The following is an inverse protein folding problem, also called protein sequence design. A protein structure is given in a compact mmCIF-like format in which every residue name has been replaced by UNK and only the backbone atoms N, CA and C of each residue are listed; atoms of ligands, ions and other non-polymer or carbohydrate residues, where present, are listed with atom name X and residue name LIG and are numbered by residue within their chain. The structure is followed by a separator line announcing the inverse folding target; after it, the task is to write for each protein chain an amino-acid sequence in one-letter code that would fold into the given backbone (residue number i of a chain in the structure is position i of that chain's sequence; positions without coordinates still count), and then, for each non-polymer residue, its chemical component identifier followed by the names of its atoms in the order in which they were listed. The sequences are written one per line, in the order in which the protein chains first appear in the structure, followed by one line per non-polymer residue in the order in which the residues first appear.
data_IF_676853619880
#
_entry.id   IF_676853619880
#
_cell.length_a   1.000
_cell.length_b   1.000
_cell.length_c   1.000
_cell.angle_alpha   90.00
_cell.angle_beta   90.00
_cell.angle_gamma   90.00
#
_symmetry.space_group_name_H-M   'P 1'
#
loop_
_entity.id
_entity.type
_entity.pdbx_description
1 polymer ?
#
# COMPACT_ATOMS: atom_id res chain seq x y z
N UNK A 1 14.85 3.45 11.38
CA UNK A 1 13.60 4.12 12.14
C UNK A 1 13.30 2.74 12.70
N UNK A 2 12.65 3.52 13.75
CA UNK A 2 11.81 2.09 14.68
C UNK A 2 10.12 1.86 13.91
N UNK A 3 9.33 0.99 14.31
CA UNK A 3 8.55 0.95 14.82
C UNK A 3 6.93 1.62 14.10
N UNK A 4 7.44 3.07 15.37
CA UNK A 4 6.60 4.28 14.88
C UNK A 4 6.88 5.28 14.09
N UNK A 5 8.16 5.28 14.12
CA UNK A 5 8.77 6.36 12.86
C UNK A 5 8.21 6.02 11.66
N UNK A 6 8.71 4.28 11.32
CA UNK A 6 8.03 3.94 10.01
C UNK A 6 6.60 3.93 9.95
N UNK A 7 5.45 3.86 10.57
CA UNK A 7 4.42 4.11 10.48
C UNK A 7 3.81 5.32 10.06
N UNK A 8 4.40 6.34 10.73
CA UNK A 8 4.39 7.46 10.53
C UNK A 8 4.41 8.30 9.51
N UNK A 9 5.95 7.95 8.95
CA UNK A 9 5.80 8.24 7.45
C UNK A 9 5.31 7.37 6.53
N UNK A 10 5.38 6.22 6.83
CA UNK A 10 3.81 5.61 5.66
C UNK A 10 2.93 6.16 5.56
N UNK A 11 2.54 6.80 6.57
CA UNK A 11 1.16 7.49 6.68
C UNK A 11 0.95 8.61 5.94
N UNK A 12 1.87 9.33 6.43
CA UNK A 12 2.68 10.83 5.68
C UNK A 12 2.21 10.76 4.27
N UNK A 13 3.25 9.67 3.46
CA UNK A 13 3.60 9.28 2.15
C UNK A 13 1.80 9.01 1.26
N UNK A 14 1.68 8.32 2.17
CA UNK A 14 -0.12 7.57 1.72
C UNK A 14 -0.44 8.73 1.33
N UNK A 15 -0.57 9.29 2.65
CA UNK A 15 -1.72 10.55 2.27
C UNK A 15 -1.46 11.47 1.38
N UNK A 16 -0.01 11.86 1.02
CA UNK A 16 0.09 12.42 -0.76
C UNK A 16 -0.34 11.61 -1.50
N UNK A 17 -0.24 10.66 -1.53
CA UNK A 17 -0.61 9.34 -3.20
C UNK A 17 1.15 9.17 -3.01
N UNK A 18 2.06 8.90 -2.21
CA UNK A 18 3.11 9.05 -2.78
C UNK A 18 3.21 7.30 -2.86
N UNK A 19 2.78 6.16 -3.07
CA UNK A 19 3.03 4.88 -2.67
C UNK A 19 4.17 4.54 -2.92
N UNK A 20 4.53 4.56 -4.46
CA UNK A 20 5.75 3.95 -4.50
C UNK A 20 7.25 4.69 -3.45
N UNK A 21 7.21 5.92 -3.79
CA UNK A 21 7.88 6.51 -2.89
C UNK A 21 8.13 5.92 -1.30
N UNK A 22 6.94 5.99 -1.00
CA UNK A 22 7.25 4.80 0.70
C UNK A 22 7.72 3.91 0.20
N UNK A 23 7.27 2.68 -1.09
CA UNK A 23 7.98 1.25 -0.59
C UNK A 23 9.25 1.59 -1.07
N UNK A 24 9.61 2.31 -1.65
CA UNK A 24 11.01 2.80 -2.15
C UNK A 24 12.29 2.87 -0.90
N UNK A 25 11.30 3.43 -0.43
CA UNK A 25 12.15 4.04 1.14
C UNK A 25 12.05 3.05 2.62
N UNK A 26 10.68 2.73 2.57
CA UNK A 26 10.39 1.75 3.97
C UNK A 26 10.74 -0.08 3.64
N UNK A 27 10.13 -0.11 2.59
CA UNK A 27 10.31 -1.46 2.49
C UNK A 27 11.50 -2.63 1.99
N UNK A 28 11.67 -3.66 2.65
CA UNK A 28 12.98 -4.42 2.25
C UNK A 28 12.59 -4.75 1.15
N UNK A 29 14.21 -5.05 0.70
CA UNK A 29 14.09 -5.62 -0.94
C UNK A 29 12.87 -7.07 -0.96
N UNK A 30 13.28 -7.92 0.40
CA UNK A 30 12.57 -9.17 -0.04
C UNK A 30 11.09 -9.29 0.46
N UNK A 31 10.62 -7.84 0.85
CA UNK A 31 9.20 -7.58 0.99
C UNK A 31 8.11 -8.67 0.19
N UNK A 32 7.04 -8.68 0.63
CA UNK A 32 5.73 -9.41 0.22
C UNK A 32 4.31 -8.52 0.36
N UNK A 33 3.69 -9.06 -0.88
CA UNK A 33 2.43 -7.92 -0.72
C UNK A 33 1.53 -8.94 -1.38
N UNK A 34 0.12 -8.73 -0.27
CA UNK A 34 -0.46 -10.06 0.04
C UNK A 34 -2.06 -8.80 -0.20
N UNK A 35 -2.75 -9.56 -1.29
CA UNK A 35 -4.24 -8.57 -1.74
C UNK A 35 -5.27 -10.26 -0.91
N UNK A 36 -6.43 -9.26 -0.90
CA UNK A 36 -7.42 -10.58 -0.09
C UNK A 36 -7.55 -11.61 -1.07
N UNK A 37 -7.79 -11.53 -2.66
CA UNK A 37 -7.94 -12.29 -3.61
C UNK A 37 -7.09 -12.14 -4.70
N UNK A 38 -7.02 -13.39 -5.37
CA UNK A 38 -6.55 -13.31 -7.04
C UNK A 38 -7.19 -12.50 -7.90
N UNK A 39 -7.11 -11.78 -8.72
CA UNK A 39 -7.66 -11.05 -9.67
C UNK A 39 -7.28 -11.65 -11.20
N UNK A 40 -8.09 -11.14 -12.47
CA UNK A 40 -7.56 -11.44 -13.64
C UNK A 40 -6.07 -10.35 -13.77
N UNK A 41 -6.12 -9.17 -13.08
CA UNK A 41 -5.14 -8.20 -13.25
C UNK A 41 -3.88 -8.73 -12.34
N UNK A 42 -4.37 -8.92 -11.02
CA UNK A 42 -2.70 -8.88 -10.08
C UNK A 42 -3.39 -10.31 -9.20
N UNK A 43 -1.99 -10.75 -8.84
CA UNK A 43 -2.03 -12.12 -8.30
C UNK A 43 -2.45 -12.07 -6.80
N UNK A 44 -2.42 -12.91 -5.82
CA UNK A 44 -2.90 -12.93 -4.35
C UNK A 44 -1.55 -12.49 -4.09
N UNK A 45 -0.32 -12.69 -3.90
CA UNK A 45 0.87 -12.41 -3.69
C UNK A 45 2.02 -11.97 -4.32
N UNK A 46 2.20 -11.24 -4.13
CA UNK A 46 3.68 -10.55 -5.17
C UNK A 46 5.10 -10.58 -4.13
N UNK A 47 5.88 -10.92 -4.63
CA UNK A 47 7.17 -11.31 -3.60
C UNK A 47 8.39 -10.34 -4.37
N UNK A 48 8.70 -9.48 -3.63
CA UNK A 48 9.93 -8.60 -3.91
C UNK A 48 9.66 -7.10 -4.28
N UNK A 49 10.43 -6.24 -3.80
CA UNK A 49 10.28 -5.16 -4.24
C UNK A 49 10.04 -4.39 -5.23
N UNK A 50 10.76 -4.94 -6.41
CA UNK A 50 10.83 -4.35 -7.43
C UNK A 50 9.09 -4.96 -8.26
N UNK A 51 8.58 -6.20 -7.64
CA UNK A 51 7.46 -6.82 -8.41
C UNK A 51 6.47 -5.98 -7.87
N UNK A 52 6.49 -5.79 -6.26
CA UNK A 52 5.66 -4.60 -5.67
C UNK A 52 5.47 -3.41 -6.70
N UNK A 53 6.23 -2.85 -6.80
CA UNK A 53 6.39 -1.80 -7.30
C UNK A 53 6.09 -1.98 -8.63
N UNK A 54 6.22 -2.83 -9.10
CA UNK A 54 5.33 -2.88 -10.47
C UNK A 54 4.19 -3.21 -10.86
N UNK A 55 3.70 -3.78 -9.54
CA UNK A 55 1.70 -3.96 -9.42
C UNK A 55 1.59 -2.64 -9.38
N UNK A 56 2.18 -1.33 -8.57
CA UNK A 56 1.92 -0.41 -8.41
C UNK A 56 2.00 0.63 -9.49
N UNK A 57 2.79 0.35 -10.45
CA UNK A 57 2.40 1.11 -11.83
C UNK A 57 1.90 0.31 -13.10
N UNK A 58 1.29 -1.06 -12.24
CA UNK A 58 0.40 -1.56 -13.55
C UNK A 58 -1.19 -0.95 -12.95
N UNK A 59 -1.44 -0.46 -11.66
CA UNK A 59 -2.11 0.13 -10.85
C UNK A 59 -2.55 1.56 -11.51
N UNK A 60 -1.78 2.19 -11.40
CA UNK A 60 -1.68 3.94 -11.95
C UNK A 60 -1.99 3.72 -13.54
N UNK A 61 -1.55 2.63 -14.11
CA UNK A 61 -1.62 2.55 -15.36
C UNK A 61 -3.37 2.36 -16.28
N UNK A 62 -4.54 1.61 -14.96
CA UNK A 62 -5.62 1.50 -15.14
C UNK A 62 -6.51 2.54 -14.32
N UNK A 63 -5.68 3.71 -13.99
CA UNK A 63 -6.46 4.70 -13.08
C UNK A 63 -6.79 5.91 -13.95
N UNK A 64 -7.61 6.69 -14.37
CA UNK A 64 -7.90 7.81 -15.22
C UNK A 64 -7.32 9.25 -14.03
N UNK A 65 -8.18 8.86 -13.48
CA UNK A 65 -8.01 10.34 -12.29
C UNK A 65 -8.17 9.98 -10.79
N UNK A 66 -7.23 10.80 -10.16
CA UNK A 66 -7.44 10.43 -8.54
C UNK A 66 -8.14 11.50 -8.31
N UNK A 67 -9.38 11.43 -7.50
CA UNK A 67 -10.33 12.53 -6.77
C UNK A 67 -10.07 12.63 -5.37
N UNK A 68 -9.44 12.02 -4.51
CA UNK A 68 -9.00 12.02 -3.34
C UNK A 68 -8.29 10.42 -3.06
N UNK A 69 -7.29 11.17 -1.75
CA UNK A 69 -6.29 9.85 -1.34
C UNK A 69 -6.96 10.26 0.66
N UNK A 70 -7.52 9.30 1.00
CA UNK A 70 -7.22 9.38 3.31
C UNK A 70 -6.30 8.51 3.47
N UNK A 71 -5.69 8.84 4.28
CA UNK A 71 -5.26 7.62 4.92
C UNK A 71 -5.21 7.80 6.83
N UNK A 72 -5.86 6.99 7.74
CA UNK A 72 -6.17 6.97 8.77
C UNK A 72 -4.88 7.43 9.88
N UNK A 73 -4.36 7.58 10.84
CA UNK A 73 -3.45 7.69 11.95
C UNK A 73 -3.20 6.22 11.91
N UNK A 74 -1.69 5.83 11.81
CA UNK A 74 -1.72 4.75 12.12
C UNK A 74 -1.83 3.59 13.68
N UNK A 75 -2.52 2.92 13.85
CA UNK A 75 -2.30 1.94 14.86
C UNK A 75 -0.72 1.22 15.05
N UNK A 76 -0.07 1.27 15.95
CA UNK A 76 1.29 0.40 16.14
C UNK A 76 1.31 -0.53 17.44
N UNK A 77 1.72 -1.38 17.55
CA UNK A 77 2.33 -2.52 18.34
C UNK A 77 3.10 -3.56 17.74
N UNK A 78 4.10 -3.37 19.02
CA UNK A 78 5.19 -4.40 18.43
C UNK A 78 5.45 -4.13 17.18
N UNK A 79 5.50 -4.62 16.51
CA UNK A 79 6.38 -4.78 14.73
C UNK A 79 5.68 -4.28 13.73
N UNK A 80 3.79 -4.22 14.33
CA UNK A 80 2.99 -4.40 13.45
C UNK A 80 2.27 -3.18 13.12
N UNK A 81 1.92 -2.95 11.99
CA UNK A 81 1.78 -1.77 11.99
C UNK A 81 -0.08 -1.66 10.95
N UNK A 82 -0.94 -0.97 11.34
CA UNK A 82 -2.05 -0.92 10.41
C UNK A 82 -2.62 0.36 10.14
N UNK A 83 -3.53 0.57 9.22
CA UNK A 83 -4.44 1.81 8.66
C UNK A 83 -5.06 1.77 7.55
N UNK A 84 -6.53 3.07 7.91
CA UNK A 84 -7.33 2.82 6.76
C UNK A 84 -7.00 3.79 5.91
N UNK A 85 -6.80 2.72 4.17
CA UNK A 85 -7.00 3.79 3.50
C UNK A 85 -7.76 4.35 2.11
N UNK A 86 -8.25 4.60 1.87
CA UNK A 86 -9.27 5.30 0.70
C UNK A 86 -8.95 6.60 -0.40
N UNK A 87 -9.46 5.37 -1.46
CA UNK A 87 -8.81 5.87 -2.68
C UNK A 87 -9.99 6.33 -3.23
N UNK A 88 -10.46 7.48 -3.93
CA UNK A 88 -11.32 7.68 -5.05
C UNK A 88 -11.24 7.70 -5.84
N UNK A 89 -11.18 7.26 -6.77
CA UNK A 89 -10.61 7.30 -8.38
C UNK A 89 -11.66 7.03 -9.41
N UNK A 90 -11.19 7.65 -10.55
CA UNK A 90 -11.91 7.11 -12.13
C UNK A 90 -11.50 6.13 -12.64
N UNK A 91 -11.79 4.89 -13.02
CA UNK A 91 -10.94 3.33 -13.31
C UNK A 91 -11.05 3.66 -15.09
N UNK A 92 -10.09 3.74 -15.85
CA UNK A 92 -10.30 3.45 -16.97
C UNK A 92 -11.24 2.31 -17.62
N UNK A 93 -12.16 2.93 -18.24
CA UNK A 93 -13.31 1.95 -18.97
C UNK A 93 -14.29 1.26 -17.99
N UNK A 94 -14.30 1.96 -16.60
CA UNK A 94 -15.00 1.27 -15.40
C UNK A 94 -16.16 1.99 -14.67
N UNK A 95 -15.40 3.89 -14.86
CA UNK A 95 -15.98 4.97 -13.83
C UNK A 95 -15.37 4.91 -12.69
N UNK A 96 -16.34 5.65 -11.77
CA UNK A 96 -15.56 6.16 -10.52
C UNK A 96 -15.81 5.24 -9.28
N UNK A 97 -15.12 5.24 -8.91
CA UNK A 97 -15.14 3.86 -8.01
C UNK A 97 -14.44 4.47 -6.20
N UNK A 98 -14.85 3.91 -4.98
CA UNK A 98 -14.21 4.54 -4.05
C UNK A 98 -13.41 2.63 -3.42
N UNK A 99 -12.19 2.96 -2.90
CA UNK A 99 -11.63 1.61 -3.12
C UNK A 99 -11.80 2.04 -1.08
N UNK A 100 -11.46 1.26 -0.40
CA UNK A 100 -11.61 1.27 1.10
C UNK A 100 -11.21 0.12 1.15
N UNK A 101 -9.96 0.21 2.37
CA UNK A 101 -9.56 -0.74 2.60
C UNK A 101 -8.52 -0.79 4.10
N UNK A 102 -7.93 -1.82 4.89
CA UNK A 102 -6.99 -2.08 5.81
C UNK A 102 -5.86 -2.42 5.38
N UNK A 103 -4.39 -1.66 5.33
CA UNK A 103 -3.30 -1.98 5.10
C UNK A 103 -2.87 -2.46 6.39
N UNK A 104 -2.46 -3.72 6.03
CA UNK A 104 -1.28 -4.17 7.76
C UNK A 104 -0.29 -4.46 7.05
N UNK A 105 0.39 -4.69 8.11
CA UNK A 105 2.46 -4.14 7.83
C UNK A 105 3.39 -4.85 9.21
N UNK A 106 3.83 -5.62 8.60
CA UNK A 106 5.17 -6.28 9.97
C UNK A 106 6.49 -5.77 9.09
N UNK A 107 6.89 -5.16 10.29
CA UNK A 107 8.52 -4.85 10.47
C UNK A 107 9.22 -5.46 10.67
N UNK A 108 10.37 -6.02 10.22
CA UNK A 108 11.50 -6.78 10.80
C UNK A 108 13.09 -5.69 10.20
N UNK A 109 13.83 -5.58 11.25
CA UNK A 109 15.15 -4.90 10.82
C UNK A 109 14.91 -3.42 10.37
N UNK A 110 14.16 -2.80 10.83
CA UNK A 110 14.08 -1.43 10.61
C UNK A 110 13.13 -1.68 9.07
N UNK A 111 13.13 -2.68 8.32
CA UNK A 111 12.13 -2.25 7.13
C UNK A 111 10.68 -2.78 7.41
N UNK A 112 9.64 -2.86 6.39
CA UNK A 112 8.65 -3.39 5.96
C UNK A 112 8.81 -4.79 5.67
N UNK A 113 8.47 -6.17 5.93
CA UNK A 113 8.67 -7.10 5.28
C UNK A 113 7.27 -7.63 4.72
N UNK A 114 6.73 -6.94 5.01
CA UNK A 114 4.94 -7.50 4.77
C UNK A 114 4.39 -6.38 4.75
N UNK A 115 3.07 -6.29 3.37
CA UNK A 115 2.07 -5.42 3.59
C UNK A 115 1.05 -6.44 3.18
N UNK A 116 -0.52 -6.32 3.73
CA UNK A 116 -1.61 -7.10 3.42
C UNK A 116 -2.83 -6.05 3.34
N UNK A 117 -3.72 -6.27 2.25
CA UNK A 117 -4.85 -5.62 2.56
C UNK A 117 -6.40 -6.18 2.97
N UNK A 118 -7.06 -5.87 3.29
CA UNK A 118 -8.18 -6.35 4.10
C UNK A 118 -9.09 -5.44 3.08
N UNK A 119 -10.00 -5.65 2.59
CA UNK A 119 -11.23 -5.15 1.80
C UNK A 119 -13.21 -5.50 1.92
#
# INVERSE_FOLDING_TARGET
MNTQQIAARLADLCRQGKFEAAQKELFAEDAVSIEPHASPDFPKETKGLRAIVDKGHKFESMVEKVHEVRASEPLVTGNAIALALTMDVTMKGRGRVKLEEICAYEVKDGKIVSEQFFM
#
